data_IF_090995402957
#
_entry.id   IF_090995402957
#
_cell.length_a   1.000
_cell.length_b   1.000
_cell.length_c   1.000
_cell.angle_alpha   90.00
_cell.angle_beta   90.00
_cell.angle_gamma   90.00
#
_symmetry.space_group_name_H-M   'P 1'
#
loop_
_entity.id
_entity.type
_entity.pdbx_description
1 polymer ?
#
# COMPACT_ATOMS: atom_id res chain seq x y z
N UNK A 1 -7.72 -10.33 16.32
CA UNK A 1 -8.63 -10.44 15.33
C UNK A 1 -7.87 -10.22 13.74
N UNK A 2 -8.43 -10.66 13.05
CA UNK A 2 -7.28 -10.86 11.88
C UNK A 2 -8.57 -9.19 11.04
N UNK A 3 -7.65 -8.75 9.99
CA UNK A 3 -8.35 -7.84 9.60
C UNK A 3 -10.06 -7.88 9.06
N UNK A 4 -10.04 -8.85 8.06
CA UNK A 4 -11.37 -9.88 7.81
C UNK A 4 -12.34 -9.64 9.18
N UNK A 5 -11.78 -10.38 10.07
CA UNK A 5 -12.75 -10.50 11.22
C UNK A 5 -13.18 -9.18 11.91
N UNK A 6 -12.24 -8.25 11.89
CA UNK A 6 -12.84 -7.04 12.24
C UNK A 6 -13.58 -6.16 11.22
N UNK A 7 -13.18 -6.56 10.00
CA UNK A 7 -14.33 -5.91 9.08
C UNK A 7 -15.60 -6.01 9.35
N UNK A 8 -16.32 -7.36 9.50
CA UNK A 8 -17.16 -8.15 9.61
C UNK A 8 -18.02 -8.01 10.89
N UNK A 9 -16.84 -7.71 11.83
CA UNK A 9 -17.51 -6.99 13.28
C UNK A 9 -17.90 -5.84 13.11
N UNK A 10 -17.17 -4.60 12.64
CA UNK A 10 -17.95 -3.48 11.99
C UNK A 10 -18.54 -3.34 10.98
N UNK A 11 -19.31 -4.27 10.69
CA UNK A 11 -20.22 -4.16 9.28
C UNK A 11 -21.70 -4.41 10.24
N UNK A 12 -20.99 -5.49 11.06
CA UNK A 12 -22.14 -5.85 11.84
C UNK A 12 -22.95 -4.74 13.11
N UNK A 13 -21.67 -4.56 13.74
CA UNK A 13 -22.20 -3.39 14.73
C UNK A 13 -21.92 -2.03 14.96
N UNK A 14 -21.57 -1.54 13.87
CA UNK A 14 -21.22 0.34 13.93
C UNK A 14 -22.03 0.03 12.46
N UNK A 15 -23.17 1.33 12.37
CA UNK A 15 -24.11 1.95 11.40
C UNK A 15 -23.37 2.72 10.62
N UNK A 16 -22.45 3.51 11.37
CA UNK A 16 -21.90 4.39 10.08
C UNK A 16 -20.69 3.71 9.04
N UNK A 17 -20.13 3.20 9.84
CA UNK A 17 -19.03 1.95 9.25
C UNK A 17 -19.44 1.29 8.04
N UNK A 18 -20.78 0.20 8.25
CA UNK A 18 -21.61 -0.41 7.85
C UNK A 18 -22.33 0.72 6.64
N UNK A 19 -22.79 2.19 6.74
CA UNK A 19 -23.34 2.84 5.42
C UNK A 19 -22.46 3.31 4.59
N UNK A 20 -20.98 3.76 5.31
CA UNK A 20 -19.88 4.09 4.21
C UNK A 20 -19.56 3.02 3.53
N UNK A 21 -19.29 1.85 4.08
CA UNK A 21 -19.18 0.86 3.12
C UNK A 21 -19.60 0.50 1.80
N UNK A 22 -21.14 0.64 2.25
CA UNK A 22 -22.23 0.18 1.44
C UNK A 22 -22.32 1.40 0.32
N UNK A 23 -22.26 2.77 0.82
CA UNK A 23 -22.04 4.17 0.24
C UNK A 23 -20.96 3.78 -1.18
N UNK A 24 -19.88 3.81 -0.16
CA UNK A 24 -18.50 3.28 -1.23
C UNK A 24 -18.65 2.24 -2.63
N UNK A 25 -19.25 0.86 -1.87
CA UNK A 25 -19.77 0.03 -2.95
C UNK A 25 -20.44 0.54 -4.31
N UNK A 26 -21.87 1.48 -3.59
CA UNK A 26 -22.54 1.58 -4.73
C UNK A 26 -21.50 2.72 -6.00
N UNK A 27 -21.10 4.26 -5.02
CA UNK A 27 -20.38 4.65 -5.59
C UNK A 27 -19.44 4.18 -7.01
N UNK A 28 -18.70 2.90 -6.07
CA UNK A 28 -17.85 2.26 -6.85
C UNK A 28 -17.70 1.64 -7.94
N UNK A 29 -19.57 1.24 -8.16
CA UNK A 29 -19.86 -0.02 -8.84
C UNK A 29 -20.57 1.22 -9.79
N UNK A 30 -21.25 2.14 -9.88
CA UNK A 30 -22.07 2.98 -10.61
C UNK A 30 -20.82 3.89 -11.33
N UNK A 31 -19.34 3.68 -10.84
CA UNK A 31 -18.08 4.86 -12.00
C UNK A 31 -18.08 3.48 -12.71
N UNK A 32 -17.98 2.40 -12.37
CA UNK A 32 -17.70 1.29 -12.75
C UNK A 32 -18.55 1.07 -14.40
N UNK A 33 -19.94 1.01 -14.23
CA UNK A 33 -20.50 0.89 -15.34
C UNK A 33 -21.43 1.97 -16.37
N UNK A 34 -20.41 3.27 -15.35
CA UNK A 34 -20.64 4.46 -16.42
C UNK A 34 -19.84 4.59 -17.26
N UNK A 35 -18.60 4.22 -17.20
CA UNK A 35 -17.19 4.70 -17.68
C UNK A 35 -17.65 3.51 -18.69
N UNK A 36 -17.41 4.57 -19.92
CA UNK A 36 -16.95 3.92 -21.30
C UNK A 36 -15.94 4.22 -21.42
N UNK A 37 -14.80 3.10 -20.59
CA UNK A 37 -13.54 3.00 -20.80
C UNK A 37 -13.00 2.71 -22.10
N UNK A 38 -12.45 3.65 -23.29
CA UNK A 38 -11.36 3.23 -24.04
C UNK A 38 -10.50 3.14 -23.19
N UNK A 39 -9.66 1.60 -23.35
CA UNK A 39 -8.41 1.32 -23.24
C UNK A 39 -7.73 2.37 -22.99
N UNK A 40 -7.30 2.97 -21.55
CA UNK A 40 -6.11 3.90 -21.60
C UNK A 40 -5.16 2.91 -21.88
N UNK A 41 -3.87 3.82 -22.20
CA UNK A 41 -3.13 3.38 -22.52
C UNK A 41 -2.42 3.07 -21.30
N UNK A 42 -1.43 1.69 -21.18
CA UNK A 42 -1.31 1.63 -20.59
C UNK A 42 0.01 1.97 -19.58
N UNK A 43 -0.62 2.99 -17.99
CA UNK A 43 0.03 3.72 -17.47
C UNK A 43 0.13 3.12 -16.37
N UNK A 44 1.67 2.99 -15.63
CA UNK A 44 2.07 2.50 -14.94
C UNK A 44 2.56 3.69 -13.33
N UNK A 45 1.43 3.53 -12.64
CA UNK A 45 1.19 4.15 -11.51
C UNK A 45 1.96 4.35 -10.46
N UNK A 46 2.62 5.10 -10.01
CA UNK A 46 4.31 4.84 -9.03
C UNK A 46 3.23 6.04 -7.71
N UNK A 47 3.63 4.78 -7.04
CA UNK A 47 3.41 5.74 -5.02
C UNK A 47 4.45 5.93 -4.72
N UNK A 48 4.66 6.97 -4.28
CA UNK A 48 5.49 7.50 -2.91
C UNK A 48 5.21 7.00 -1.87
N UNK A 49 5.86 6.04 -0.97
CA UNK A 49 5.87 5.37 0.33
C UNK A 49 7.10 5.95 1.47
N UNK A 50 6.21 6.77 2.54
CA UNK A 50 6.99 7.20 3.61
C UNK A 50 7.23 5.69 4.61
N UNK A 51 8.08 5.28 5.22
CA UNK A 51 8.34 4.25 6.04
C UNK A 51 8.49 4.79 7.13
N UNK A 52 7.83 4.13 8.27
CA UNK A 52 8.16 4.73 10.08
C UNK A 52 8.39 3.69 10.64
N UNK A 53 10.20 3.33 10.57
CA UNK A 53 10.03 2.14 11.88
C UNK A 53 10.06 2.84 13.18
N UNK A 54 9.35 2.01 14.05
CA UNK A 54 8.88 2.36 15.46
C UNK A 54 9.48 1.34 16.70
N UNK A 55 10.57 1.77 17.40
CA UNK A 55 11.18 0.86 17.70
C UNK A 55 11.64 1.59 19.40
N UNK A 56 12.36 0.62 20.36
CA UNK A 56 12.28 1.25 21.64
C UNK A 56 13.79 1.96 22.26
N UNK A 57 13.69 2.71 22.83
CA UNK A 57 15.18 3.54 22.63
C UNK A 57 16.43 2.30 22.86
N UNK A 58 17.40 2.98 22.91
CA UNK A 58 18.54 2.14 22.62
C UNK A 58 18.65 0.97 21.57
N UNK A 59 18.12 0.46 21.09
CA UNK A 59 17.75 -0.21 19.54
C UNK A 59 19.03 -0.31 18.71
N UNK A 60 20.14 -0.78 18.51
CA UNK A 60 20.87 -0.81 17.46
C UNK A 60 20.53 -1.06 16.52
N UNK A 61 21.06 -0.17 15.34
CA UNK A 61 20.39 -0.47 13.85
C UNK A 61 20.55 -1.87 13.61
N UNK A 62 20.06 -2.62 12.81
CA UNK A 62 19.88 -4.10 12.40
C UNK A 62 19.39 -5.10 13.25
N UNK A 63 19.21 -4.76 14.52
CA UNK A 63 18.75 -5.40 15.48
C UNK A 63 17.12 -5.10 15.84
N UNK A 64 16.76 -6.49 16.51
CA UNK A 64 15.25 -6.60 16.55
C UNK A 64 14.11 -5.98 15.18
N UNK A 65 13.61 -4.85 16.14
CA UNK A 65 12.57 -4.25 14.94
C UNK A 65 13.32 -3.10 14.36
N UNK A 66 14.74 -2.55 14.15
CA UNK A 66 15.22 -1.27 14.08
C UNK A 66 16.09 -2.09 12.53
N UNK A 67 15.05 -2.35 11.88
CA UNK A 67 15.49 -2.66 10.42
C UNK A 67 16.25 -1.41 9.20
N UNK A 68 17.50 -2.28 9.01
CA UNK A 68 18.33 -1.46 8.27
C UNK A 68 17.22 -0.63 6.86
N UNK A 69 17.97 0.76 6.35
CA UNK A 69 17.54 0.94 4.91
C UNK A 69 17.59 0.13 4.04
N UNK A 70 18.76 -0.82 4.02
CA UNK A 70 18.69 -1.79 2.96
C UNK A 70 17.55 -2.75 2.94
N UNK A 71 17.10 -3.51 4.11
CA UNK A 71 16.09 -4.50 4.34
C UNK A 71 14.84 -3.65 4.34
N UNK A 72 14.49 -2.18 4.41
CA UNK A 72 13.30 -1.46 3.67
C UNK A 72 13.20 -1.54 2.37
N UNK A 73 13.87 -1.25 1.98
CA UNK A 73 14.63 -0.86 0.11
C UNK A 73 14.17 -2.40 -0.46
N UNK A 74 14.68 -3.46 0.31
CA UNK A 74 14.35 -4.78 -0.04
C UNK A 74 12.73 -5.29 -0.02
N UNK A 75 12.48 -5.16 1.31
CA UNK A 75 11.07 -5.03 1.03
C UNK A 75 10.22 -4.28 -0.05
N UNK A 76 10.36 -3.06 -0.53
CA UNK A 76 9.74 -2.03 -1.61
C UNK A 76 10.15 -3.11 -3.04
N UNK A 77 10.95 -3.37 -3.08
CA UNK A 77 11.65 -4.27 -4.05
C UNK A 77 10.65 -5.48 -4.18
N UNK A 78 10.31 -6.28 -3.32
CA UNK A 78 9.48 -7.44 -3.14
C UNK A 78 7.94 -6.57 -3.57
N UNK A 79 7.45 -5.79 -2.31
CA UNK A 79 6.00 -5.55 -2.88
C UNK A 79 5.89 -4.81 -4.55
N UNK A 80 6.92 -4.24 -5.07
CA UNK A 80 7.24 -4.01 -6.39
C UNK A 80 6.72 -5.08 -7.42
N UNK A 81 7.43 -6.41 -6.95
CA UNK A 81 7.42 -7.51 -7.75
C UNK A 81 6.62 -7.91 -7.31
N UNK A 82 5.35 -8.06 -6.46
CA UNK A 82 4.53 -8.81 -6.25
C UNK A 82 3.55 -8.01 -7.03
N UNK A 83 2.78 -6.57 -7.30
CA UNK A 83 2.30 -5.98 -7.62
C UNK A 83 2.17 -6.00 -9.39
N UNK A 84 3.51 -6.15 -9.74
CA UNK A 84 4.34 -6.12 -11.49
C UNK A 84 3.55 -7.81 -11.76
N UNK A 85 3.07 -8.85 -10.95
CA UNK A 85 3.11 -10.49 -10.94
C UNK A 85 4.85 -10.48 -11.80
N UNK A 86 5.84 -10.55 -11.36
CA UNK A 86 6.86 -10.63 -11.30
C UNK A 86 8.36 -11.20 -10.98
N UNK A 87 9.11 -11.81 -11.60
CA UNK A 87 10.38 -12.70 -10.84
C UNK A 87 9.81 -13.84 -9.96
N UNK A 88 10.07 -14.25 -8.97
CA UNK A 88 9.40 -15.06 -7.68
C UNK A 88 8.83 -15.12 -7.43
N UNK A 89 7.83 -14.13 -7.79
CA UNK A 89 6.47 -13.73 -6.96
C UNK A 89 5.34 -13.81 -8.10
N UNK A 90 5.86 -14.50 -9.51
CA UNK A 90 4.98 -14.75 -10.44
C UNK A 90 3.64 -16.18 -10.34
N UNK A 91 2.47 -15.43 -10.30
CA UNK A 91 1.49 -16.42 -10.19
C UNK A 91 0.90 -17.10 -11.91
N UNK A 92 0.36 -17.64 -12.27
CA UNK A 92 -0.54 -18.03 -13.45
C UNK A 92 -1.92 -17.26 -13.50
N UNK A 93 -1.97 -17.33 -12.33
CA UNK A 93 -3.65 -16.31 -12.01
C UNK A 93 -3.22 -14.93 -11.57
N UNK A 94 -2.23 -14.31 -11.55
CA UNK A 94 -1.56 -12.97 -11.32
C UNK A 94 -1.78 -12.41 -12.51
N UNK A 95 -1.97 -11.12 -12.38
CA UNK A 95 -2.16 -9.89 -13.59
C UNK A 95 -1.01 -9.14 -12.84
N UNK A 96 -0.66 -7.83 -14.12
CA UNK A 96 0.16 -6.82 -13.74
C UNK A 96 -0.62 -5.65 -13.31
N UNK A 97 -0.60 -5.36 -11.97
CA UNK A 97 -1.47 -4.06 -11.59
C UNK A 97 -1.03 -3.04 -11.97
N UNK A 98 0.36 -3.16 -12.62
CA UNK A 98 0.89 -1.79 -13.34
C UNK A 98 0.87 -0.72 -11.92
N UNK A 99 0.93 -1.11 -10.90
CA UNK A 99 1.64 -0.13 -9.68
C UNK A 99 3.28 -0.91 -9.63
N UNK A 100 4.09 0.83 -8.88
CA UNK A 100 5.13 0.58 -8.13
C UNK A 100 5.30 1.33 -7.35
N UNK A 101 6.14 1.00 -6.10
CA UNK A 101 6.29 1.98 -4.81
C UNK A 101 7.52 2.13 -5.03
N UNK A 102 7.83 3.80 -4.93
CA UNK A 102 9.21 4.06 -4.17
C UNK A 102 9.06 4.60 -2.97
N UNK A 103 10.32 4.86 -2.36
CA UNK A 103 10.14 5.51 -1.37
C UNK A 103 9.86 7.42 -1.43
N UNK A 104 9.47 8.28 -0.78
CA UNK A 104 9.21 9.66 -1.04
C UNK A 104 10.49 10.34 -1.02
N UNK A 105 10.49 11.44 -1.64
CA UNK A 105 11.77 11.80 -2.26
C UNK A 105 11.16 13.46 -1.50
N UNK A 106 10.21 13.50 -1.38
CA UNK A 106 9.80 14.99 -0.56
C UNK A 106 8.41 14.55 0.35
N UNK A 107 8.92 16.01 1.26
CA UNK A 107 7.91 15.61 2.26
C UNK A 107 6.32 17.09 1.74
N UNK A 108 5.63 16.66 2.81
CA UNK A 108 4.17 17.63 2.38
C UNK A 108 4.77 19.29 2.21
N UNK A 109 5.89 19.68 2.64
CA UNK A 109 6.25 21.28 2.35
C UNK A 109 6.95 21.26 1.64
N UNK A 110 7.23 19.87 0.65
CA UNK A 110 8.65 19.89 -0.79
C UNK A 110 9.81 20.00 -0.11
N UNK A 111 10.68 19.62 1.13
CA UNK A 111 11.40 19.57 1.80
C UNK A 111 12.29 18.06 0.81
N UNK A 112 13.60 17.72 0.55
CA UNK A 112 14.35 16.71 0.72
C UNK A 112 14.14 15.74 1.81
N UNK A 113 13.64 14.25 1.45
CA UNK A 113 13.69 13.83 2.79
C UNK A 113 13.67 12.42 2.27
N UNK A 114 15.20 11.42 3.27
CA UNK A 114 14.71 9.69 3.00
C UNK A 114 13.32 9.04 2.82
N UNK A 115 12.55 10.02 2.94
CA UNK A 115 11.26 8.82 2.92
C UNK A 115 11.33 7.58 4.12
N UNK A 116 12.09 7.60 5.03
CA UNK A 116 12.41 6.60 6.10
C UNK A 116 12.76 7.61 7.40
N UNK A 117 11.66 7.10 8.38
CA UNK A 117 11.74 7.96 9.83
C UNK A 117 11.78 7.07 10.68
N UNK A 118 12.69 7.24 12.41
CA UNK A 118 13.00 5.76 13.28
C UNK A 118 12.31 7.13 14.41
N UNK A 119 11.45 6.30 14.89
CA UNK A 119 11.15 7.13 16.40
C UNK A 119 10.96 5.79 17.28
#
# INVERSE_FOLDING_TARGET
MLAEELHQDLLRQDQIYKQNIQKFDSEFNHKLNSSNSNPDAMVTYIIPVVVHVIVPPGTALGAGNNITDAQIKSGLKRLNSLFRNTNEYTNSNGNDAMIEFCLAKRDEQGNQISGIYRA
#
